data_IF_482186956318
#
_entry.id   IF_482186956318
#
_cell.length_a   1.000
_cell.length_b   1.000
_cell.length_c   1.000
_cell.angle_alpha   90.00
_cell.angle_beta   90.00
_cell.angle_gamma   90.00
#
_symmetry.space_group_name_H-M   'P 1'
#
loop_
_entity.id
_entity.type
_entity.pdbx_description
1 polymer ?
#
# COMPACT_ATOMS: atom_id res chain seq x y z
N UNK A 1 -8.78 -9.52 -38.80
CA UNK A 1 -8.71 -10.36 -37.46
C UNK A 1 -8.41 -9.66 -36.24
N UNK A 2 -9.77 -8.92 -35.86
CA UNK A 2 -9.42 -8.68 -34.37
C UNK A 2 -9.78 -9.45 -33.12
N UNK A 3 -9.19 -10.02 -32.73
CA UNK A 3 -8.46 -10.80 -31.55
C UNK A 3 -9.26 -10.10 -30.25
N UNK A 4 -10.71 -10.49 -30.02
CA UNK A 4 -11.40 -9.80 -29.01
C UNK A 4 -10.54 -10.32 -27.61
N UNK A 5 -10.60 -9.60 -26.51
CA UNK A 5 -10.03 -10.32 -25.51
C UNK A 5 -10.56 -11.28 -24.60
N UNK A 6 -9.34 -12.20 -24.17
CA UNK A 6 -9.99 -13.41 -23.51
C UNK A 6 -11.43 -13.33 -22.01
N UNK A 7 -12.15 -13.16 -21.65
CA UNK A 7 -13.09 -12.65 -20.63
C UNK A 7 -12.37 -13.30 -19.58
N UNK A 8 -11.22 -14.24 -19.32
CA UNK A 8 -10.46 -14.69 -18.24
C UNK A 8 -9.58 -13.25 -17.59
N UNK A 9 -9.21 -12.69 -18.88
CA UNK A 9 -8.25 -11.87 -18.53
C UNK A 9 -8.96 -10.28 -17.30
N UNK A 10 -9.97 -10.37 -17.28
CA UNK A 10 -10.74 -9.39 -16.78
C UNK A 10 -11.16 -9.74 -15.47
N UNK A 11 -10.92 -10.99 -14.91
CA UNK A 11 -11.28 -11.08 -13.35
C UNK A 11 -9.66 -11.02 -12.52
N UNK A 12 -9.08 -10.86 -13.15
CA UNK A 12 -7.51 -11.20 -12.61
C UNK A 12 -6.87 -9.97 -11.77
N UNK A 13 -7.38 -8.71 -12.18
CA UNK A 13 -6.90 -7.78 -11.29
C UNK A 13 -7.58 -6.49 -11.61
N UNK A 14 -8.56 -6.27 -11.03
CA UNK A 14 -10.19 -5.07 -10.71
C UNK A 14 -9.18 -3.65 -10.41
N UNK A 15 -8.41 -3.56 -9.64
CA UNK A 15 -7.49 -2.25 -9.48
C UNK A 15 -6.44 -1.62 -10.72
N UNK A 16 -5.59 -2.61 -11.55
CA UNK A 16 -4.64 -2.58 -12.36
C UNK A 16 -4.97 -2.33 -13.25
N UNK A 17 -6.65 -2.46 -13.95
CA UNK A 17 -7.34 -1.88 -14.67
C UNK A 17 -8.29 -0.47 -14.30
N UNK A 18 -8.33 -0.40 -13.05
CA UNK A 18 -8.83 0.77 -13.07
C UNK A 18 -7.83 2.17 -12.95
N UNK A 19 -6.42 1.58 -12.11
CA UNK A 19 -5.33 2.22 -12.53
C UNK A 19 -5.11 3.13 -14.43
N UNK A 20 -5.37 1.93 -14.52
CA UNK A 20 -4.56 2.17 -16.14
C UNK A 20 -5.91 2.91 -17.07
N UNK A 21 -7.49 2.52 -16.68
CA UNK A 21 -8.08 3.23 -17.37
C UNK A 21 -7.78 4.84 -17.02
N UNK A 22 -8.16 5.29 -15.47
CA UNK A 22 -7.63 6.55 -15.28
C UNK A 22 -6.70 7.68 -15.27
N UNK A 23 -5.43 6.44 -15.47
CA UNK A 23 -4.64 7.36 -16.21
C UNK A 23 -4.82 7.47 -17.58
N UNK A 24 -5.07 6.77 -18.44
CA UNK A 24 -5.77 7.07 -20.03
C UNK A 24 -6.62 8.16 -20.05
N UNK A 25 -7.43 8.22 -18.99
CA UNK A 25 -8.75 9.36 -18.93
C UNK A 25 -7.91 10.54 -18.58
N UNK A 26 -6.99 10.76 -18.10
CA UNK A 26 -6.12 12.13 -17.36
C UNK A 26 -4.94 12.16 -18.95
N UNK A 27 -5.29 11.01 -19.99
CA UNK A 27 -4.10 11.64 -21.23
C UNK A 27 -2.30 11.21 -20.25
N UNK A 28 -2.41 10.65 -18.95
CA UNK A 28 -0.85 10.78 -18.70
C UNK A 28 -0.32 9.16 -19.30
N UNK A 29 0.95 9.49 -19.46
CA UNK A 29 1.60 8.66 -19.59
C UNK A 29 1.99 8.00 -18.70
N UNK A 30 2.52 6.74 -18.84
CA UNK A 30 3.33 5.16 -18.05
C UNK A 30 4.45 6.23 -17.30
N UNK A 31 5.43 6.72 -17.95
CA UNK A 31 6.26 7.94 -17.26
C UNK A 31 5.95 8.93 -16.66
N UNK A 32 5.05 9.46 -16.89
CA UNK A 32 4.56 10.62 -16.12
C UNK A 32 3.91 10.48 -14.63
N UNK A 33 3.23 9.27 -14.82
CA UNK A 33 2.70 8.75 -13.30
C UNK A 33 3.69 8.07 -12.74
N UNK A 34 4.49 7.24 -13.10
CA UNK A 34 5.82 7.19 -12.41
C UNK A 34 6.76 8.12 -11.87
N UNK A 35 7.03 8.89 -12.74
CA UNK A 35 7.76 10.33 -12.02
C UNK A 35 7.21 11.12 -10.77
N UNK A 36 5.38 10.85 -11.15
CA UNK A 36 4.71 11.58 -9.89
C UNK A 36 4.68 11.12 -8.91
N UNK A 37 4.81 9.54 -8.96
CA UNK A 37 4.58 8.45 -7.77
C UNK A 37 6.21 8.64 -7.26
N UNK A 38 7.13 8.62 -7.45
CA UNK A 38 8.82 8.01 -7.10
C UNK A 38 9.15 6.48 -7.26
N UNK A 39 8.36 6.50 -8.65
CA UNK A 39 8.08 4.62 -9.08
C UNK A 39 9.20 4.68 -10.07
N UNK A 40 9.48 3.48 -10.66
CA UNK A 40 9.79 3.07 -11.88
C UNK A 40 8.83 2.64 -12.74
N UNK A 41 9.08 3.11 -14.10
CA UNK A 41 8.00 3.22 -15.44
C UNK A 41 7.63 1.47 -15.23
N UNK A 42 8.76 0.77 -14.89
CA UNK A 42 8.70 -1.30 -14.77
C UNK A 42 7.53 -1.27 -14.22
N UNK A 43 7.84 -1.06 -12.95
CA UNK A 43 7.09 -1.11 -11.74
C UNK A 43 5.07 -0.96 -11.94
N UNK A 44 5.16 0.59 -12.21
CA UNK A 44 3.61 0.90 -12.96
C UNK A 44 2.87 -0.05 -13.74
N UNK A 45 3.82 0.09 -14.46
CA UNK A 45 3.41 -1.10 -15.94
C UNK A 45 3.12 -2.42 -16.00
N UNK A 46 4.03 -2.80 -14.50
CA UNK A 46 3.60 -4.74 -13.75
C UNK A 46 2.01 -4.00 -13.12
N UNK A 47 2.28 -3.11 -12.13
CA UNK A 47 0.98 -2.77 -11.45
C UNK A 47 -0.58 -2.56 -12.46
N UNK A 48 -0.32 -2.37 -13.40
CA UNK A 48 -1.33 -2.03 -14.19
C UNK A 48 -1.90 -3.23 -15.03
N UNK A 49 -0.70 -4.43 -15.18
CA UNK A 49 -1.21 -5.29 -16.18
C UNK A 49 -1.29 -6.60 -14.65
N UNK A 50 -1.19 -6.20 -13.66
CA UNK A 50 -2.05 -6.85 -12.66
C UNK A 50 -0.70 -8.39 -12.16
N UNK A 51 0.69 -7.91 -12.81
CA UNK A 51 1.85 -9.08 -12.43
C UNK A 51 2.51 -8.69 -11.28
N UNK A 52 2.18 -7.38 -10.21
CA UNK A 52 2.34 -7.45 -9.15
C UNK A 52 1.89 -6.47 -8.35
N UNK A 53 1.52 -6.51 -6.73
CA UNK A 53 0.65 -5.83 -6.18
C UNK A 53 1.78 -5.13 -5.58
N UNK A 54 1.17 -3.59 -5.82
CA UNK A 54 1.55 -2.03 -5.09
C UNK A 54 1.87 -2.52 -3.29
N UNK A 55 3.10 -1.97 -2.62
CA UNK A 55 2.43 -1.60 -1.47
C UNK A 55 1.64 -0.70 -1.02
N UNK A 56 0.96 -0.29 0.23
CA UNK A 56 0.26 0.59 0.81
C UNK A 56 0.34 2.00 0.27
N UNK A 57 1.70 2.07 0.50
CA UNK A 57 2.27 3.63 0.57
C UNK A 57 2.87 3.98 -1.21
N UNK A 58 3.02 2.77 -1.65
CA UNK A 58 3.25 2.67 -3.54
C UNK A 58 1.60 3.04 -4.10
N UNK A 59 0.71 2.38 -3.69
CA UNK A 59 -0.79 3.03 -4.14
C UNK A 59 -1.40 4.18 -3.95
N UNK A 60 -1.42 4.86 -2.41
CA UNK A 60 -1.45 5.85 -2.26
C UNK A 60 -0.64 7.11 -3.15
N UNK A 61 0.59 6.96 -3.35
CA UNK A 61 1.51 7.53 -4.07
C UNK A 61 0.70 7.49 -6.14
N UNK A 62 1.01 6.43 -6.16
CA UNK A 62 -0.13 6.29 -7.65
C UNK A 62 -1.24 6.89 -7.44
N UNK A 63 -2.24 6.49 -6.46
CA UNK A 63 -3.59 7.58 -6.43
C UNK A 63 -3.59 8.70 -6.58
N UNK A 64 -2.61 9.90 -5.76
CA UNK A 64 -2.77 10.80 -6.02
C UNK A 64 -2.28 11.21 -6.86
N UNK A 65 -1.46 10.70 -7.99
CA UNK A 65 -0.94 10.98 -8.91
C UNK A 65 -1.95 11.38 -10.10
N UNK A 66 -2.76 9.81 -10.31
CA UNK A 66 -4.49 9.79 -11.03
C UNK A 66 -5.30 10.56 -10.64
N UNK A 67 -5.43 11.34 -9.35
CA UNK A 67 -6.58 11.95 -8.27
C UNK A 67 -7.53 11.18 -8.56
N UNK A 68 -6.97 10.10 -7.44
CA UNK A 68 -8.25 8.60 -7.11
C UNK A 68 -7.99 8.89 -5.55
N UNK A 69 -9.38 8.78 -5.02
CA UNK A 69 -9.67 8.43 -3.84
C UNK A 69 -9.22 6.85 -3.07
N UNK A 70 -8.33 6.99 -2.73
CA UNK A 70 -7.53 5.60 -2.10
C UNK A 70 -8.29 5.03 -0.91
N UNK A 71 -9.09 5.98 -0.45
CA UNK A 71 -10.28 5.43 0.75
C UNK A 71 -11.71 4.66 -0.02
N UNK A 72 -11.69 4.71 -1.34
CA UNK A 72 -12.93 4.00 -2.29
C UNK A 72 -12.15 2.52 -2.42
N UNK A 73 -11.04 2.45 -2.15
CA UNK A 73 -10.19 0.59 -1.80
C UNK A 73 -10.25 0.45 -0.75
N UNK A 74 -10.34 1.02 0.41
CA UNK A 74 -10.24 1.04 2.05
C UNK A 74 -11.58 1.31 2.88
N UNK A 75 -12.60 0.54 2.76
CA UNK A 75 -13.81 1.14 3.87
C UNK A 75 -13.09 0.91 5.22
N UNK A 76 -13.66 2.18 5.57
CA UNK A 76 -13.48 2.61 7.44
C UNK A 76 -13.88 0.92 7.99
N UNK A 77 -13.33 0.81 9.12
CA UNK A 77 -13.64 -0.15 9.57
C UNK A 77 -14.66 0.45 10.75
N UNK A 78 -15.67 -0.15 11.57
CA UNK A 78 -16.99 0.42 12.34
C UNK A 78 -16.16 0.91 13.29
N UNK A 79 -16.00 1.79 13.95
CA UNK A 79 -15.23 2.88 15.33
C UNK A 79 -16.20 3.48 15.99
N UNK A 80 -16.53 3.32 16.91
CA UNK A 80 -17.22 3.31 18.03
C UNK A 80 -16.47 3.58 18.98
N UNK A 81 -16.36 5.93 19.31
CA UNK A 81 -15.34 5.96 20.39
C UNK A 81 -13.89 5.68 20.08
N UNK A 82 -13.62 5.68 18.77
CA UNK A 82 -12.35 5.23 18.44
C UNK A 82 -11.54 3.49 17.99
N UNK A 83 -12.77 2.84 19.07
CA UNK A 83 -12.53 1.38 19.13
C UNK A 83 -12.78 0.73 17.74
N UNK A 84 -11.53 0.31 18.05
CA UNK A 84 -11.93 -1.62 16.30
C UNK A 84 -11.93 -2.27 16.43
N UNK A 85 -12.73 -3.11 16.62
CA UNK A 85 -12.75 -4.84 16.71
C UNK A 85 -11.64 -5.70 15.90
N UNK A 86 -11.59 -6.60 16.18
CA UNK A 86 -11.02 -7.46 15.36
C UNK A 86 -11.31 -7.93 14.01
N UNK A 87 -12.97 -8.94 15.09
CA UNK A 87 -13.94 -9.67 14.41
C UNK A 87 -14.56 -8.37 13.40
N UNK A 88 -14.68 -7.29 13.39
CA UNK A 88 -15.44 -6.29 12.65
C UNK A 88 -14.49 -5.99 11.54
N UNK A 89 -13.44 -5.68 11.61
CA UNK A 89 -12.42 -4.90 10.70
C UNK A 89 -12.26 -6.00 9.14
N UNK A 90 -12.73 -4.93 8.14
CA UNK A 90 -12.76 -5.40 7.06
C UNK A 90 -11.45 -6.37 6.68
N UNK A 91 -10.85 -7.29 5.70
CA UNK A 91 -9.55 -7.44 5.45
C UNK A 91 -9.60 -7.01 3.83
N UNK A 92 -8.40 -6.47 3.19
CA UNK A 92 -8.39 -6.10 2.39
C UNK A 92 -7.18 -6.51 1.23
N UNK A 93 -7.72 -6.79 0.06
CA UNK A 93 -6.22 -7.77 -1.20
C UNK A 93 -6.27 -6.88 -2.03
N UNK A 94 -5.29 -6.43 -1.89
CA UNK A 94 -4.84 -5.93 -3.26
C UNK A 94 -4.90 -6.33 -4.83
N UNK A 95 -4.75 -7.57 -4.39
CA UNK A 95 -5.05 -8.51 -5.53
C UNK A 95 -5.21 -10.50 -4.51
N UNK A 96 -5.40 -11.24 -5.67
CA UNK A 96 -5.25 -12.51 -5.09
C UNK A 96 -3.78 -12.89 -4.44
N UNK A 97 -3.57 -13.50 -3.34
CA UNK A 97 -2.79 -13.66 -2.89
C UNK A 97 -1.23 -12.85 -2.68
N UNK A 98 -1.87 -11.57 -2.74
CA UNK A 98 -1.05 -10.69 -2.24
C UNK A 98 -1.23 -9.88 -1.05
N UNK A 99 -0.23 -9.22 -0.46
CA UNK A 99 -0.56 -8.29 0.58
C UNK A 99 -2.10 -8.39 1.06
N UNK A 100 -2.20 -8.26 2.65
CA UNK A 100 -3.75 -8.29 2.84
C UNK A 100 -3.56 -6.99 3.84
N UNK A 101 -4.65 -6.31 4.29
CA UNK A 101 -4.50 -5.26 5.17
C UNK A 101 -5.97 -5.23 5.76
N UNK A 102 -5.33 -5.11 7.41
CA UNK A 102 -6.76 -4.27 8.28
C UNK A 102 -6.46 -2.99 8.88
N UNK A 103 -7.29 -2.28 7.93
CA UNK A 103 -6.72 -1.14 9.03
C UNK A 103 -7.38 -0.67 11.01
N UNK A 104 -6.94 -0.46 11.77
CA UNK A 104 -6.39 -0.45 13.09
C UNK A 104 -6.76 1.07 13.31
N UNK A 105 -6.61 2.17 12.59
CA UNK A 105 -6.48 3.20 13.25
C UNK A 105 -8.48 3.98 12.94
N UNK A 106 -8.79 4.71 13.84
CA UNK A 106 -10.11 5.19 13.26
C UNK A 106 -9.92 6.84 12.85
N UNK A 107 -10.44 7.38 12.51
CA UNK A 107 -10.92 8.34 11.93
C UNK A 107 -11.38 9.38 12.37
N UNK A 108 -10.95 10.77 13.08
CA UNK A 108 -11.58 11.94 13.44
C UNK A 108 -10.49 13.24 13.23
N UNK A 109 -11.15 14.31 13.38
CA UNK A 109 -10.56 15.63 12.76
C UNK A 109 -9.45 16.05 13.83
N UNK A 110 -8.46 15.96 13.29
CA UNK A 110 -7.17 16.63 13.46
C UNK A 110 -5.80 15.07 13.86
N UNK A 111 -6.62 13.41 13.70
CA UNK A 111 -5.79 12.41 13.59
C UNK A 111 -4.81 12.50 12.65
N UNK A 112 -3.43 12.22 12.91
CA UNK A 112 -2.04 12.13 12.23
C UNK A 112 -1.90 10.86 12.02
N UNK A 113 -1.86 10.01 13.07
CA UNK A 113 -1.21 8.86 12.61
C UNK A 113 -2.58 7.81 11.60
N UNK A 114 -2.12 6.76 11.21
CA UNK A 114 -2.60 6.02 10.50
C UNK A 114 -1.66 4.42 11.22
N UNK A 115 -2.76 3.70 10.94
CA UNK A 115 -2.23 2.12 11.15
C UNK A 115 -2.88 1.01 10.55
N UNK A 116 -1.86 0.21 10.29
CA UNK A 116 -2.88 -1.07 9.90
C UNK A 116 -1.90 -2.39 9.98
N UNK A 117 -2.20 -3.44 10.00
CA UNK A 117 -1.58 -4.49 10.51
C UNK A 117 -1.78 -5.10 8.65
N UNK A 118 -0.69 -5.37 8.48
CA UNK A 118 -0.37 -6.25 7.60
C UNK A 118 -0.22 -7.38 7.16
N UNK A 119 -0.25 -8.40 6.36
CA UNK A 119 -0.12 -9.60 5.91
C UNK A 119 0.32 -9.83 4.90
N UNK A 120 1.92 -10.36 5.15
CA UNK A 120 2.78 -10.40 4.18
C UNK A 120 3.04 -11.72 3.77
N UNK A 121 2.73 -12.08 2.18
CA UNK A 121 2.82 -13.67 2.41
C UNK A 121 4.05 -13.68 1.79
N UNK A 122 5.02 -15.06 2.28
CA UNK A 122 6.15 -15.59 1.59
C UNK A 122 6.94 -14.71 0.21
N UNK A 123 8.19 -14.83 0.44
CA UNK A 123 8.52 -13.77 -0.89
C UNK A 123 8.37 -12.55 -1.43
N UNK A 124 7.13 -11.98 -1.02
CA UNK A 124 6.72 -10.56 -1.75
C UNK A 124 7.38 -9.44 -0.83
N UNK A 125 8.04 -8.70 -2.09
CA UNK A 125 8.68 -7.37 -1.98
C UNK A 125 7.94 -6.31 -2.39
N UNK A 126 8.00 -5.00 -1.62
CA UNK A 126 7.60 -3.71 -1.56
C UNK A 126 8.87 -3.02 -2.72
N UNK A 127 8.51 -2.09 -3.18
CA UNK A 127 9.11 -1.19 -4.61
C UNK A 127 9.87 -0.41 -3.10
N UNK A 128 11.21 0.09 -3.40
CA UNK A 128 11.97 1.44 -2.88
C UNK A 128 10.81 2.47 -3.25
N UNK A 129 10.84 3.21 -2.18
CA UNK A 129 9.75 4.55 -1.94
C UNK A 129 10.33 5.29 -1.05
N UNK A 130 9.95 7.13 -0.84
CA UNK A 130 10.27 8.01 -0.16
C UNK A 130 9.18 8.95 0.11
N UNK A 131 8.54 9.18 0.63
CA UNK A 131 7.34 10.03 0.78
C UNK A 131 7.79 10.95 2.18
N UNK A 132 6.73 11.95 2.36
CA UNK A 132 7.00 12.97 3.45
C UNK A 132 6.46 12.13 4.91
N UNK A 133 6.51 12.38 6.14
CA UNK A 133 6.15 11.79 7.00
C UNK A 133 7.33 10.47 7.90
N UNK A 134 6.88 9.81 8.60
CA UNK A 134 7.30 8.89 9.36
C UNK A 134 6.71 7.97 9.38
N UNK A 135 7.76 6.62 9.44
CA UNK A 135 6.82 5.28 9.55
C UNK A 135 7.75 4.36 11.02
N UNK A 136 6.80 3.07 11.33
CA UNK A 136 7.66 2.11 12.09
C UNK A 136 6.66 1.32 11.72
N UNK A 137 7.54 0.14 12.26
CA UNK A 137 7.37 -1.38 11.76
C UNK A 137 7.50 -1.93 13.35
N UNK A 138 6.55 -2.94 13.50
CA UNK A 138 6.02 -3.68 14.57
C UNK A 138 5.94 -5.19 14.28
N UNK A 139 6.90 -5.75 14.27
CA UNK A 139 6.89 -7.64 13.40
C UNK A 139 5.55 -8.05 14.96
N UNK A 140 4.40 -8.67 14.86
CA UNK A 140 4.05 -9.27 15.39
C UNK A 140 3.82 -11.01 15.63
N UNK A 141 4.25 -11.26 14.28
CA UNK A 141 4.62 -12.81 14.14
C UNK A 141 5.01 -12.76 12.70
N UNK A 142 6.00 -13.61 12.72
CA UNK A 142 7.35 -14.27 11.81
C UNK A 142 8.48 -13.17 11.17
N UNK A 143 9.00 -12.78 10.52
CA UNK A 143 9.78 -11.98 10.49
C UNK A 143 9.98 -11.15 9.05
N UNK A 144 10.05 -9.78 9.02
CA UNK A 144 10.53 -9.26 7.64
C UNK A 144 11.96 -8.52 7.90
N UNK A 145 12.77 -8.40 6.55
CA UNK A 145 14.03 -7.63 6.01
C UNK A 145 13.16 -5.90 5.60
N UNK A 146 13.40 -4.88 6.61
CA UNK A 146 13.52 -3.83 6.02
C UNK A 146 14.44 -3.16 5.33
N UNK A 147 14.95 -2.57 4.58
CA UNK A 147 16.05 -1.51 4.08
C UNK A 147 15.78 -0.46 3.84
N UNK A 148 16.45 0.65 5.02
CA UNK A 148 16.51 2.15 4.86
C UNK A 148 17.72 2.67 4.31
N UNK A 149 17.75 3.26 3.44
CA UNK A 149 18.99 3.84 2.74
C UNK A 149 19.72 2.76 2.59
N UNK A 150 19.71 1.59 2.38
CA UNK A 150 20.42 0.81 1.95
C UNK A 150 20.94 -0.14 3.04
N UNK A 151 20.84 0.23 4.22
CA UNK A 151 20.87 -0.41 5.56
C UNK A 151 19.44 -1.28 5.97
N UNK A 152 20.07 -2.58 5.82
CA UNK A 152 19.14 -3.66 5.98
C UNK A 152 19.08 -4.11 7.34
N UNK A 153 18.23 -4.39 7.63
CA UNK A 153 17.43 -4.98 9.38
C UNK A 153 16.44 -5.96 9.52
N UNK A 154 16.90 -7.02 9.61
CA UNK A 154 15.82 -8.21 9.61
C UNK A 154 15.57 -7.91 10.72
N UNK A 155 13.79 -7.95 11.00
CA UNK A 155 12.57 -7.79 12.39
C UNK A 155 12.93 -9.26 12.36
N UNK A 156 12.20 -9.58 13.84
CA UNK A 156 11.75 -10.52 14.38
C UNK A 156 10.63 -10.44 15.13
N UNK A 157 9.42 -11.23 15.26
CA UNK A 157 8.26 -10.91 16.06
C UNK A 157 8.99 -10.52 17.58
N UNK A 158 7.97 -9.45 17.96
CA UNK A 158 8.74 -8.56 18.79
C UNK A 158 9.68 -7.58 18.96
N UNK A 159 10.24 -6.95 17.59
CA UNK A 159 11.23 -6.14 17.10
C UNK A 159 10.46 -5.17 16.52
N UNK A 160 11.15 -3.98 16.27
CA UNK A 160 10.39 -2.47 16.10
C UNK A 160 11.71 -1.87 14.97
N UNK A 161 10.81 -1.11 13.90
CA UNK A 161 12.03 -0.22 13.07
C UNK A 161 11.22 0.99 12.80
N UNK A 162 12.25 2.08 14.17
CA UNK A 162 11.33 3.53 13.14
C UNK A 162 12.38 4.46 12.50
N UNK A 163 11.67 5.34 11.44
CA UNK A 163 12.55 6.04 10.72
C UNK A 163 11.76 7.27 10.37
N UNK A 164 12.49 8.50 9.09
CA UNK A 164 11.16 9.48 8.65
C UNK A 164 11.74 8.79 7.55
N UNK A 165 10.20 8.53 6.57
CA UNK A 165 10.20 8.42 5.84
C UNK A 165 10.77 8.67 4.29
N UNK A 166 11.27 9.83 4.49
CA UNK A 166 12.05 10.81 3.43
C UNK A 166 13.34 9.99 3.08
N UNK A 167 13.43 8.85 3.98
CA UNK A 167 14.29 8.21 3.04
C UNK A 167 14.04 7.09 2.63
N UNK A 168 15.03 6.72 1.18
CA UNK A 168 14.52 5.51 1.07
C UNK A 168 14.28 4.79 1.32
N UNK A 169 12.72 3.48 0.97
CA UNK A 169 12.98 2.37 2.05
C UNK A 169 11.87 1.40 1.39
N UNK A 170 12.50 0.08 1.46
CA UNK A 170 11.13 -1.02 1.40
C UNK A 170 11.10 -1.82 2.02
N UNK A 171 10.77 -2.69 1.93
CA UNK A 171 10.30 -4.31 2.76
C UNK A 171 10.37 -5.38 2.39
N UNK A 172 10.45 -6.33 3.02
CA UNK A 172 10.08 -8.03 1.92
C UNK A 172 10.24 -8.93 3.01
N UNK A 173 8.92 -9.93 2.88
CA UNK A 173 9.65 -11.22 3.53
C UNK A 173 10.36 -12.57 3.04
N UNK A 174 11.57 -12.25 3.86
CA UNK A 174 12.60 -13.43 3.20
C UNK A 174 12.25 -14.63 3.72
N UNK A 175 10.94 -15.17 4.65
CA UNK A 175 11.25 -16.60 4.81
C UNK A 175 9.98 -17.63 4.04
N UNK A 176 9.66 -18.26 3.94
CA UNK A 176 8.69 -19.40 3.22
C UNK A 176 7.41 -19.16 4.52
N UNK A 177 7.56 -18.39 5.24
CA UNK A 177 5.99 -18.58 6.11
C UNK A 177 5.33 -17.09 5.91
N UNK A 178 4.09 -17.03 6.04
CA UNK A 178 3.54 -15.64 6.01
C UNK A 178 4.20 -14.86 6.92
N UNK A 179 4.48 -13.37 7.29
CA UNK A 179 4.70 -12.83 8.62
C UNK A 179 3.46 -11.70 8.66
N UNK A 180 3.36 -11.05 10.36
CA UNK A 180 2.09 -10.11 10.48
C UNK A 180 3.09 -8.94 10.85
N UNK A 181 2.92 -7.69 10.20
CA UNK A 181 3.25 -6.22 10.83
C UNK A 181 2.04 -5.33 11.16
N UNK A 182 2.39 -4.88 12.41
CA UNK A 182 1.67 -3.60 12.72
C UNK A 182 2.74 -2.49 11.80
N UNK A 183 1.98 -2.05 10.86
CA UNK A 183 2.62 -0.68 10.38
C UNK A 183 2.00 1.08 10.95
N UNK A 184 2.56 1.80 11.76
CA UNK A 184 1.93 2.82 11.75
C UNK A 184 2.74 3.93 10.97
N UNK A 185 1.73 5.08 10.58
CA UNK A 185 2.55 5.95 9.82
C UNK A 185 2.11 7.54 9.87
N UNK A 186 2.65 8.66 9.40
CA UNK A 186 1.38 9.95 9.18
C UNK A 186 1.94 10.50 7.89
N UNK A 187 1.81 9.15 6.97
CA UNK A 187 1.39 9.56 5.73
C UNK A 187 0.05 9.28 5.39
N UNK A 188 -1.06 10.12 4.71
CA UNK A 188 -2.59 9.34 5.06
C UNK A 188 -2.61 8.74 3.61
N UNK A 189 -2.89 7.36 3.89
CA UNK A 189 -3.07 6.17 3.36
C UNK A 189 -4.46 5.95 3.17
N UNK A 190 -5.52 6.37 3.33
CA UNK A 190 -6.81 6.41 3.53
C UNK A 190 -7.67 7.64 2.98
N UNK A 191 -7.07 8.74 2.87
CA UNK A 191 -7.29 9.80 1.75
C UNK A 191 -8.36 10.23 3.10
N UNK A 192 -8.12 10.41 4.50
CA UNK A 192 -9.00 10.84 5.59
C UNK A 192 -8.98 12.38 6.29
N UNK A 193 -7.76 12.68 5.18
CA UNK A 193 -7.08 14.07 6.05
C UNK A 193 -8.21 14.85 5.42
N UNK A 194 -8.40 16.01 5.96
CA UNK A 194 -9.38 17.56 5.50
C UNK A 194 -8.61 18.00 4.25
N UNK A 195 -8.80 18.39 3.06
CA UNK A 195 -7.78 18.98 1.95
C UNK A 195 -7.25 19.76 2.66
N UNK A 196 -5.78 20.50 2.64
CA UNK A 196 -4.71 21.39 2.91
C UNK A 196 -5.89 22.44 2.30
N UNK A 197 -6.27 23.33 3.62
CA UNK A 197 -6.40 24.53 4.02
C UNK A 197 -8.29 25.01 4.19
N UNK A 198 -8.62 24.66 5.06
CA UNK A 198 -10.04 25.28 5.74
C UNK A 198 -9.57 26.07 7.41
#
# INVERSE_FOLDING_TARGET
MTSQPDPRDDEANPLGVRLRERRRQLGLTLKEVAVGAGLSVGFISQIERGITAPSLSSLVSVARVLNMDVGAFLSQPRAEGGITRHDERPVYAVSPNSLTYERISASFPGNVLRSVIIHEPPGHRSEPIAHEGEEMFYVLDGAVTVEVAGERNVLEAGDSLHFPSTRIHSSWNHTDRPSTILWIGTMDVFGDAPPDGS
#
